data_IF_062457672700
#
_entry.id   IF_062457672700
#
_cell.length_a   1.000
_cell.length_b   1.000
_cell.length_c   1.000
_cell.angle_alpha   90.00
_cell.angle_beta   90.00
_cell.angle_gamma   90.00
#
_symmetry.space_group_name_H-M   'P 1'
#
loop_
_entity.id
_entity.type
_entity.pdbx_description
1 polymer ?
#
# COMPACT_ATOMS: atom_id res chain seq x y z
N UNK A 1 0.39 15.54 6.17
CA UNK A 1 1.82 15.95 6.31
C UNK A 1 2.86 15.82 7.10
N UNK A 2 2.56 15.45 8.35
CA UNK A 2 3.38 15.69 9.68
C UNK A 2 4.31 14.52 9.59
N UNK A 3 3.53 13.20 9.38
CA UNK A 3 3.77 11.98 9.55
C UNK A 3 5.53 11.64 7.84
N UNK A 4 4.97 12.33 6.75
CA UNK A 4 5.98 12.26 6.18
C UNK A 4 7.18 12.93 6.10
N UNK A 5 7.30 14.15 6.80
CA UNK A 5 8.47 15.01 7.60
C UNK A 5 8.67 13.87 8.58
N UNK A 6 8.46 12.99 9.42
CA UNK A 6 8.89 12.48 10.16
C UNK A 6 9.64 11.30 9.69
N UNK A 7 9.09 10.48 8.65
CA UNK A 7 9.74 9.05 8.31
C UNK A 7 10.87 9.56 7.12
N UNK A 8 10.60 10.77 6.45
CA UNK A 8 11.83 11.75 5.59
C UNK A 8 13.05 11.67 6.55
N UNK A 9 12.79 12.15 7.75
CA UNK A 9 14.02 12.87 8.76
C UNK A 9 14.36 10.98 9.16
N UNK A 10 13.42 10.41 9.65
CA UNK A 10 13.71 8.97 10.02
C UNK A 10 14.88 8.26 9.18
N UNK A 11 14.75 7.99 8.13
CA UNK A 11 15.12 7.80 7.28
C UNK A 11 16.75 8.25 6.64
N UNK A 12 17.23 9.94 6.69
CA UNK A 12 17.97 10.19 6.64
C UNK A 12 19.05 10.11 8.28
N UNK A 13 18.27 9.60 9.06
CA UNK A 13 19.20 9.77 10.64
C UNK A 13 19.71 8.55 10.64
N UNK A 14 18.90 6.99 10.17
CA UNK A 14 19.43 5.76 10.64
C UNK A 14 19.61 4.80 9.26
N UNK A 15 19.34 5.49 8.04
CA UNK A 15 19.19 4.80 6.45
C UNK A 15 18.39 3.65 6.55
N UNK A 16 17.42 3.42 7.03
CA UNK A 16 16.41 2.85 6.57
C UNK A 16 14.83 3.23 6.59
N UNK A 17 13.90 2.87 5.87
CA UNK A 17 12.62 3.65 5.67
C UNK A 17 11.63 2.71 7.16
N UNK A 18 11.12 4.30 8.05
CA UNK A 18 10.41 4.17 8.90
C UNK A 18 9.69 3.42 8.84
N UNK A 19 8.63 2.95 8.16
CA UNK A 19 7.87 1.71 7.65
C UNK A 19 8.84 0.20 8.01
N UNK A 20 9.36 0.02 8.06
CA UNK A 20 10.35 -1.14 8.05
C UNK A 20 10.74 -1.23 9.35
N UNK A 21 11.68 -0.18 9.68
CA UNK A 21 11.59 0.13 11.38
C UNK A 21 10.70 -0.05 12.19
N UNK A 22 9.47 0.65 11.72
CA UNK A 22 8.38 0.62 12.44
C UNK A 22 7.78 -1.42 12.71
N UNK A 23 7.73 -1.77 11.36
CA UNK A 23 7.47 -3.20 11.03
C UNK A 23 7.95 -4.08 12.16
N UNK A 24 8.95 -4.06 12.39
CA UNK A 24 10.19 -4.71 13.24
C UNK A 24 9.82 -5.13 14.93
N UNK A 25 9.04 -4.21 15.34
CA UNK A 25 8.40 -3.90 16.56
C UNK A 25 7.19 -4.51 16.67
N UNK A 26 6.58 -4.66 15.67
CA UNK A 26 5.28 -5.82 16.13
C UNK A 26 5.44 -7.01 15.36
N UNK A 27 4.65 -7.64 15.61
CA UNK A 27 4.20 -8.98 15.05
C UNK A 27 2.94 -9.12 14.36
N UNK A 28 2.24 -10.24 13.27
CA UNK A 28 0.93 -10.44 13.03
C UNK A 28 0.01 -9.40 12.64
N UNK A 29 -0.88 -9.43 12.98
CA UNK A 29 -1.95 -8.28 12.19
C UNK A 29 -1.77 -7.03 12.55
N UNK A 30 -0.81 -6.64 13.64
CA UNK A 30 -0.18 -5.47 14.06
C UNK A 30 0.69 -4.42 13.39
N UNK A 31 1.34 -5.45 12.76
CA UNK A 31 2.65 -5.10 11.76
C UNK A 31 1.89 -4.71 10.64
N UNK A 32 0.92 -5.79 10.21
CA UNK A 32 0.86 -5.35 8.43
C UNK A 32 -0.38 -4.04 8.80
N UNK A 33 -1.21 -3.63 9.89
CA UNK A 33 -1.67 -2.78 10.16
C UNK A 33 -0.86 -1.30 10.22
N UNK A 34 0.57 -1.54 10.73
CA UNK A 34 1.16 -0.35 11.11
C UNK A 34 2.13 -0.05 9.56
N UNK A 35 2.39 -1.23 8.76
CA UNK A 35 2.68 -0.97 7.65
C UNK A 35 1.94 -0.08 6.95
N UNK A 36 0.81 -0.65 7.01
CA UNK A 36 -0.38 0.00 5.62
C UNK A 36 -0.51 1.15 6.44
N UNK A 37 -0.81 1.64 7.71
CA UNK A 37 -0.84 3.22 7.82
C UNK A 37 0.20 4.36 7.44
N UNK A 38 1.74 3.55 7.63
CA UNK A 38 2.55 4.44 7.30
C UNK A 38 2.56 4.34 5.82
N UNK A 39 2.66 3.18 5.02
CA UNK A 39 2.69 2.89 3.71
C UNK A 39 1.63 3.83 2.85
N UNK A 40 0.03 4.17 3.13
CA UNK A 40 -1.10 5.16 3.15
C UNK A 40 -0.36 6.27 2.95
N UNK A 41 0.24 6.78 3.53
CA UNK A 41 1.01 8.31 3.82
C UNK A 41 1.89 8.39 2.93
N UNK A 42 3.39 7.23 3.18
CA UNK A 42 4.31 7.80 2.20
C UNK A 42 3.82 7.35 0.54
N UNK A 43 3.12 6.32 0.38
CA UNK A 43 3.46 5.61 -0.82
C UNK A 43 1.85 5.45 -1.12
N UNK A 44 0.89 5.91 -1.34
CA UNK A 44 -0.26 5.31 -1.47
C UNK A 44 -0.93 4.65 -2.50
N UNK A 45 -0.32 5.33 -3.76
CA UNK A 45 -0.62 4.58 -5.14
C UNK A 45 0.20 3.27 -5.46
N UNK A 46 1.30 3.17 -4.49
CA UNK A 46 1.67 1.95 -4.91
C UNK A 46 1.30 0.88 -3.68
N UNK A 47 1.22 1.26 -2.48
CA UNK A 47 0.40 0.58 -1.72
C UNK A 47 -0.98 0.02 -2.11
N UNK A 48 -1.72 0.93 -2.62
CA UNK A 48 -2.92 0.38 -3.40
C UNK A 48 -2.85 -0.59 -4.39
N UNK A 49 -2.08 -0.18 -5.39
CA UNK A 49 -1.88 -1.23 -6.59
C UNK A 49 -1.63 -2.82 -6.06
N UNK A 50 -0.59 -2.65 -4.91
CA UNK A 50 -0.54 -4.20 -3.83
C UNK A 50 -1.90 -4.68 -3.43
N UNK A 51 -2.65 -3.87 -2.99
CA UNK A 51 -4.04 -4.10 -2.54
C UNK A 51 -4.98 -4.58 -3.46
N UNK A 52 -5.14 -4.40 -4.75
CA UNK A 52 -5.70 -4.47 -5.77
C UNK A 52 -4.79 -5.72 -6.57
N UNK A 53 -3.98 -5.68 -6.36
CA UNK A 53 -3.09 -6.96 -6.97
C UNK A 53 -3.68 -8.33 -6.28
N UNK A 54 -3.11 -8.14 -4.86
CA UNK A 54 -3.38 -9.12 -3.51
C UNK A 54 -5.23 -9.56 -3.77
N UNK A 55 -6.17 -8.79 -4.28
CA UNK A 55 -7.41 -9.26 -4.33
C UNK A 55 -7.80 -10.44 -5.60
N UNK A 56 -7.04 -9.49 -6.67
CA UNK A 56 -6.83 -10.39 -8.26
C UNK A 56 -6.04 -11.43 -8.07
N UNK A 57 -4.63 -12.00 -7.46
CA UNK A 57 -3.85 -12.47 -8.05
C UNK A 57 -4.36 -14.44 -7.23
N UNK A 58 -3.84 -15.14 -7.71
CA UNK A 58 -4.18 -16.67 -7.43
C UNK A 58 -5.22 -17.45 -8.06
N UNK A 59 -5.53 -18.32 -7.66
CA UNK A 59 -6.84 -18.76 -8.53
C UNK A 59 -8.36 -18.37 -8.21
N UNK A 60 -8.88 -17.73 -8.93
CA UNK A 60 -10.18 -17.02 -8.88
C UNK A 60 -9.31 -15.47 -8.44
N UNK A 61 -10.64 -14.52 -7.74
CA UNK A 61 -10.61 -13.32 -7.23
C UNK A 61 -11.02 -13.13 -5.43
N UNK A 62 -10.61 -12.79 -4.72
CA UNK A 62 -11.56 -12.38 -3.22
C UNK A 62 -12.28 -10.93 -4.07
N UNK A 63 -13.62 -11.17 -4.10
CA UNK A 63 -14.78 -10.79 -4.29
C UNK A 63 -14.55 -9.94 -3.04
N UNK A 64 -14.72 -9.98 -2.11
CA UNK A 64 -14.90 -9.77 -1.21
C UNK A 64 -13.69 -8.06 -0.77
N UNK A 65 -12.84 -8.67 -0.79
CA UNK A 65 -11.49 -7.74 -0.79
C UNK A 65 -11.51 -6.30 -1.91
N UNK A 66 -11.51 -7.31 -3.21
CA UNK A 66 -11.89 -6.26 -4.35
C UNK A 66 -12.74 -5.55 -4.36
N UNK A 67 -14.31 -6.01 -4.20
CA UNK A 67 -15.23 -5.04 -4.17
C UNK A 67 -15.33 -4.14 -2.98
N UNK A 68 -14.66 -4.15 -1.62
CA UNK A 68 -14.48 -3.25 -0.44
C UNK A 68 -13.46 -2.17 -0.97
N UNK A 69 -12.39 -2.58 -1.72
CA UNK A 69 -11.35 -2.03 -2.12
C UNK A 69 -11.43 -1.04 -3.35
N UNK A 70 -12.62 -1.28 -4.50
CA UNK A 70 -13.06 -0.59 -5.42
C UNK A 70 -13.96 0.33 -4.40
N UNK A 71 -14.95 0.00 -3.38
CA UNK A 71 -15.87 1.30 -3.37
C UNK A 71 -15.05 2.46 -2.17
N UNK A 72 -14.13 1.92 -1.59
CA UNK A 72 -13.32 2.59 -0.75
C UNK A 72 -12.22 3.75 -1.65
N UNK A 73 -11.80 3.51 -2.33
CA UNK A 73 -10.64 3.77 -3.41
C UNK A 73 -11.39 4.31 -5.13
N UNK A 74 -13.12 3.91 -5.40
CA UNK A 74 -12.75 4.51 -6.33
C UNK A 74 -12.17 5.88 -7.03
N UNK A 75 -12.11 6.75 -6.22
CA UNK A 75 -12.00 8.18 -6.55
C UNK A 75 -10.96 8.35 -7.06
N UNK A 76 -9.78 7.57 -6.49
CA UNK A 76 -8.09 7.69 -7.01
C UNK A 76 -8.26 6.84 -8.41
N UNK A 77 -9.28 5.55 -8.30
CA UNK A 77 -8.55 4.74 -9.36
C UNK A 77 -7.89 4.65 -10.54
N UNK A 78 -8.24 6.06 -10.56
CA UNK A 78 -7.98 6.84 -12.42
C UNK A 78 -6.31 6.90 -11.77
N UNK A 79 -5.46 7.02 -11.12
CA UNK A 79 -4.35 7.16 -10.40
C UNK A 79 -3.82 6.52 -10.48
N UNK A 80 -4.01 5.25 -9.71
CA UNK A 80 -3.52 3.79 -9.25
C UNK A 80 -3.36 3.03 -10.84
N UNK A 81 -4.49 3.05 -11.42
CA UNK A 81 -3.81 1.97 -13.30
C UNK A 81 -2.63 2.53 -13.78
N UNK A 82 -2.15 3.23 -13.63
CA UNK A 82 -0.84 3.61 -14.47
C UNK A 82 0.16 3.30 -13.49
N UNK A 83 -0.19 2.97 -12.23
CA UNK A 83 1.08 2.32 -11.16
C UNK A 83 1.26 0.69 -11.11
N UNK A 84 -0.13 0.48 -11.16
CA UNK A 84 -0.74 -0.87 -11.57
C UNK A 84 0.45 -1.72 -12.56
N UNK A 85 -0.24 -0.85 -13.98
CA UNK A 85 0.28 -1.17 -15.04
C UNK A 85 1.53 -1.21 -15.10
N UNK A 86 2.52 -0.06 -14.54
CA UNK A 86 3.99 -0.39 -14.44
C UNK A 86 4.27 -0.96 -13.81
N UNK A 87 4.07 -1.54 -12.70
CA UNK A 87 4.52 -2.52 -11.49
C UNK A 87 4.09 -3.75 -11.94
N UNK A 88 2.73 -4.49 -12.33
CA UNK A 88 2.14 -5.61 -12.86
C UNK A 88 2.42 -5.88 -14.55
N UNK A 89 2.70 -5.22 -15.17
CA UNK A 89 3.11 -5.64 -16.23
C UNK A 89 0.75 -5.84 -17.40
N UNK A 90 0.30 -5.47 -16.53
CA UNK A 90 -1.23 -5.55 -16.85
C UNK A 90 -2.11 -4.90 -16.50
N UNK A 91 -3.07 -4.22 -17.28
CA UNK A 91 -4.19 -3.70 -16.68
C UNK A 91 -5.15 -4.04 -15.70
N UNK A 92 -5.30 -2.78 -14.98
CA UNK A 92 -6.15 -3.05 -13.67
C UNK A 92 -7.66 -2.72 -14.41
N UNK A 93 -8.32 -3.95 -14.85
CA UNK A 93 -9.48 -3.65 -15.35
C UNK A 93 -10.50 -3.24 -14.20
#
# INVERSE_FOLDING_TARGET
EHLRVVAAAYEKKYGEPLAKAAAHEFTGIAEKAVLFLIRMITEPLDLLAELFEEALKGFGTDENALSSAVVRYHIVLRDIKPVFKKKYGKELR
#
